data_IF_820193664046
#
_entry.id   IF_820193664046
#
_cell.length_a   1.000
_cell.length_b   1.000
_cell.length_c   1.000
_cell.angle_alpha   90.00
_cell.angle_beta   90.00
_cell.angle_gamma   90.00
#
_symmetry.space_group_name_H-M   'P 1'
#
loop_
_entity.id
_entity.type
_entity.pdbx_description
1 polymer ?
#
# COMPACT_ATOMS: atom_id res chain seq x y z
N UNK A 1 13.67 5.02 24.57
CA UNK A 1 13.26 4.33 23.46
C UNK A 1 12.86 5.45 22.05
N UNK A 2 13.64 5.59 21.19
CA UNK A 2 13.17 7.03 19.88
C UNK A 2 12.03 6.60 19.98
N UNK A 3 11.18 8.03 20.33
CA UNK A 3 9.37 7.79 19.61
C UNK A 3 9.01 7.10 18.33
N UNK A 4 8.22 6.06 18.76
CA UNK A 4 8.00 5.05 17.45
C UNK A 4 6.94 6.12 16.55
N UNK A 5 6.55 7.14 16.73
CA UNK A 5 6.04 8.12 16.50
C UNK A 5 7.11 8.93 15.23
N UNK A 6 8.17 9.14 15.37
CA UNK A 6 9.02 9.73 14.44
C UNK A 6 9.53 9.23 13.60
N UNK A 7 9.00 7.62 13.73
CA UNK A 7 9.93 6.65 12.33
C UNK A 7 9.23 6.99 10.90
N UNK A 8 8.43 7.50 10.62
CA UNK A 8 7.13 7.94 9.58
C UNK A 8 6.14 7.27 8.93
N UNK A 9 6.11 5.79 9.75
CA UNK A 9 6.06 4.76 9.00
C UNK A 9 4.44 4.31 10.44
N UNK A 10 4.84 4.80 11.39
CA UNK A 10 3.61 4.38 12.51
C UNK A 10 2.59 5.48 12.17
N UNK A 11 1.43 5.31 12.26
CA UNK A 11 0.33 6.14 12.10
C UNK A 11 0.00 6.93 13.81
N UNK A 12 -0.14 8.09 13.66
CA UNK A 12 -0.41 8.93 15.10
C UNK A 12 -1.84 8.35 15.71
N UNK A 13 -1.35 7.48 16.73
CA UNK A 13 -2.39 7.76 18.21
C UNK A 13 -3.20 6.10 17.20
N UNK A 14 -3.58 5.61 18.27
CA UNK A 14 -4.99 4.01 18.34
C UNK A 14 -5.40 4.09 17.58
N UNK A 15 -6.38 5.35 17.08
CA UNK A 15 -7.48 5.86 16.58
C UNK A 15 -7.35 5.84 14.61
N UNK A 16 -6.00 5.54 14.48
CA UNK A 16 -5.90 5.64 13.20
C UNK A 16 -6.24 4.82 11.83
N UNK A 17 -7.00 4.03 11.70
CA UNK A 17 -8.44 3.10 11.57
C UNK A 17 -9.28 3.71 11.41
N UNK A 18 -9.65 4.92 12.15
CA UNK A 18 -11.22 5.87 12.12
C UNK A 18 -10.84 6.82 10.74
N UNK A 19 -12.07 7.34 10.26
CA UNK A 19 -12.27 8.13 9.17
C UNK A 19 -11.64 9.54 9.82
N UNK A 20 -10.49 9.76 9.28
CA UNK A 20 -9.85 11.24 9.47
C UNK A 20 -10.47 11.97 7.51
N UNK A 21 -10.57 12.98 7.77
CA UNK A 21 -10.92 13.48 6.70
C UNK A 21 -9.43 14.14 6.11
N UNK A 22 -9.25 14.38 4.59
CA UNK A 22 -8.13 15.41 4.14
C UNK A 22 -8.30 16.41 5.03
N UNK A 23 -9.54 17.45 5.18
CA UNK A 23 -9.20 18.79 6.07
C UNK A 23 -8.53 18.07 7.76
N UNK A 24 -9.18 17.18 8.32
CA UNK A 24 -8.79 16.78 9.58
C UNK A 24 -7.06 16.81 9.85
N UNK A 25 -6.45 15.57 8.54
CA UNK A 25 -5.14 15.44 8.04
C UNK A 25 -4.23 16.57 8.09
N UNK A 26 -4.93 17.72 6.91
CA UNK A 26 -4.36 18.88 6.88
C UNK A 26 -3.91 19.81 8.09
N UNK A 27 -5.27 20.03 8.85
CA UNK A 27 -4.73 20.41 9.81
C UNK A 27 -3.77 20.06 10.73
N UNK A 28 -3.80 19.11 10.79
CA UNK A 28 -3.39 18.42 12.28
C UNK A 28 -1.74 18.65 11.44
N UNK A 29 -1.31 18.40 10.18
CA UNK A 29 -0.01 18.75 9.69
C UNK A 29 0.42 19.90 10.03
N UNK A 30 -0.41 21.13 9.76
CA UNK A 30 -0.28 22.45 9.86
C UNK A 30 -0.63 22.76 11.59
N UNK A 31 -0.81 22.31 12.48
CA UNK A 31 -0.89 22.64 13.57
C UNK A 31 0.75 22.35 14.21
N UNK A 32 1.14 21.04 13.85
CA UNK A 32 2.08 20.37 14.26
C UNK A 32 3.06 19.93 13.47
N UNK A 33 4.05 19.89 12.33
CA UNK A 33 4.96 19.90 11.21
C UNK A 33 5.64 18.93 11.68
N UNK A 34 6.05 18.98 13.33
CA UNK A 34 7.14 18.53 13.75
C UNK A 34 6.83 16.92 13.99
N UNK A 35 5.43 16.94 14.64
CA UNK A 35 5.05 15.57 14.55
C UNK A 35 4.71 14.51 13.58
N UNK A 36 4.04 15.23 12.54
CA UNK A 36 3.72 14.74 10.93
C UNK A 36 4.48 14.76 10.20
N UNK A 37 5.30 13.74 9.70
CA UNK A 37 5.99 13.86 9.10
C UNK A 37 5.93 13.03 7.84
N UNK A 38 5.12 12.32 8.02
CA UNK A 38 4.70 11.36 6.97
C UNK A 38 3.47 11.61 6.64
N UNK A 39 2.71 11.13 5.18
CA UNK A 39 1.52 11.27 4.97
C UNK A 39 1.41 9.59 4.23
N UNK A 40 0.10 9.11 4.93
CA UNK A 40 -0.20 7.71 4.47
C UNK A 40 -1.17 7.90 4.16
N UNK A 41 -1.71 6.98 3.24
CA UNK A 41 -2.95 7.23 2.20
C UNK A 41 -3.53 5.34 2.61
N UNK A 42 -5.11 5.20 2.78
CA UNK A 42 -5.45 3.93 3.07
C UNK A 42 -6.26 3.45 1.43
N UNK A 43 -5.99 2.00 1.43
CA UNK A 43 -6.55 1.15 0.25
C UNK A 43 -7.37 0.75 0.42
N UNK A 44 -8.13 0.05 -0.43
CA UNK A 44 -9.25 -0.66 -0.41
C UNK A 44 -10.46 0.27 -0.81
N UNK A 45 -11.78 -0.53 -0.30
CA UNK A 45 -12.98 0.33 -1.39
C UNK A 45 -13.05 1.64 -0.34
N UNK A 46 -13.09 2.40 0.72
CA UNK A 46 -13.17 3.35 1.53
C UNK A 46 -12.61 4.42 0.57
N UNK A 47 -11.10 4.28 0.06
CA UNK A 47 -10.44 5.08 -0.53
C UNK A 47 -10.69 4.83 -2.55
N UNK A 48 -11.94 4.62 -2.46
CA UNK A 48 -12.50 4.54 -3.76
C UNK A 48 -11.85 3.38 -4.54
N UNK A 49 -11.31 2.69 -4.22
CA UNK A 49 -10.62 1.21 -5.11
C UNK A 49 -9.30 1.42 -4.71
N UNK A 50 -8.85 2.32 -3.95
CA UNK A 50 -7.09 2.22 -4.55
C UNK A 50 -6.49 1.09 -3.78
N UNK A 51 -5.78 0.97 -4.55
CA UNK A 51 -4.44 -0.33 -4.14
C UNK A 51 -2.65 0.10 -4.22
N UNK A 52 -2.33 -0.18 -3.74
CA UNK A 52 -0.59 -0.59 -3.68
C UNK A 52 -0.03 -1.51 -4.13
N UNK A 53 0.71 -1.43 -5.02
CA UNK A 53 1.65 -2.52 -5.33
C UNK A 53 3.02 -2.03 -5.18
N UNK A 54 3.40 -2.87 -3.66
CA UNK A 54 4.69 -2.47 -3.40
C UNK A 54 5.45 -3.48 -3.21
N UNK A 55 6.69 -3.05 -3.96
CA UNK A 55 8.04 -3.55 -4.28
C UNK A 55 9.47 -3.38 -3.55
N UNK A 56 9.45 -4.56 -2.63
CA UNK A 56 10.73 -4.26 -1.17
C UNK A 56 11.97 -4.76 -1.85
N UNK A 57 12.05 -5.31 -3.01
CA UNK A 57 13.30 -5.55 -3.37
C UNK A 57 12.84 -6.47 -5.08
N UNK A 58 13.74 -6.54 -5.53
CA UNK A 58 14.43 -6.65 -7.45
C UNK A 58 13.42 -6.01 -8.12
N UNK A 59 13.34 -4.57 -7.68
CA UNK A 59 12.42 -3.80 -8.63
C UNK A 59 12.95 -3.70 -9.94
N UNK A 60 14.05 -3.82 -10.56
CA UNK A 60 14.50 -4.07 -12.11
C UNK A 60 13.63 -5.08 -12.92
N UNK A 61 13.88 -6.08 -11.97
CA UNK A 61 13.01 -7.65 -12.33
C UNK A 61 11.45 -7.31 -12.60
N UNK A 62 11.31 -6.87 -11.52
CA UNK A 62 9.60 -6.29 -11.97
C UNK A 62 9.11 -5.45 -12.50
N UNK A 63 10.01 -4.76 -12.86
CA UNK A 63 9.84 -3.44 -13.91
C UNK A 63 10.03 -3.90 -15.51
N UNK A 64 11.15 -4.99 -15.80
CA UNK A 64 11.49 -5.86 -16.79
C UNK A 64 9.83 -6.78 -17.50
N UNK A 65 9.38 -7.30 -16.10
CA UNK A 65 8.27 -8.25 -16.24
C UNK A 65 7.27 -7.38 -16.74
N UNK A 66 6.70 -6.38 -15.74
CA UNK A 66 5.59 -5.61 -15.81
C UNK A 66 5.83 -3.98 -16.45
N UNK A 67 6.72 -3.48 -16.78
CA UNK A 67 7.18 -2.28 -16.82
C UNK A 67 6.20 -1.17 -17.48
N UNK A 68 5.38 -2.03 -18.27
CA UNK A 68 4.56 -0.96 -19.63
C UNK A 68 3.33 -1.07 -18.79
N UNK A 69 3.31 -1.50 -17.67
CA UNK A 69 2.11 -0.93 -17.12
C UNK A 69 2.40 0.09 -15.99
N UNK A 70 3.08 -0.53 -15.12
CA UNK A 70 3.91 0.47 -14.29
C UNK A 70 4.60 1.39 -14.35
N UNK A 71 4.66 1.88 -15.89
CA UNK A 71 5.04 3.48 -15.71
C UNK A 71 3.84 4.19 -16.02
N UNK A 72 2.68 3.64 -16.29
CA UNK A 72 1.94 4.94 -16.22
C UNK A 72 1.62 5.31 -14.74
N UNK A 73 1.87 4.55 -14.17
CA UNK A 73 1.49 4.36 -12.44
C UNK A 73 1.91 5.49 -11.83
N UNK A 74 1.49 6.32 -10.73
CA UNK A 74 1.71 7.40 -9.37
C UNK A 74 3.08 6.34 -8.86
N UNK A 75 4.18 6.59 -8.82
CA UNK A 75 5.27 5.97 -8.42
C UNK A 75 5.89 6.83 -6.80
N UNK A 76 5.89 5.92 -5.70
CA UNK A 76 6.54 6.23 -4.61
C UNK A 76 7.98 5.49 -4.36
N UNK A 77 9.11 6.58 -4.62
CA UNK A 77 10.36 6.08 -4.33
C UNK A 77 10.92 6.37 -2.66
N UNK A 78 12.12 5.77 -1.95
CA UNK A 78 12.38 5.97 -0.72
C UNK A 78 13.99 5.91 -1.52
N UNK A 79 14.92 5.79 0.15
CA UNK A 79 16.48 5.71 0.10
C UNK A 79 16.80 4.12 -0.67
N UNK A 80 15.36 3.28 -0.27
CA UNK A 80 15.65 2.07 -1.08
C UNK A 80 15.76 1.93 -2.60
N UNK A 81 16.85 1.65 -3.06
CA UNK A 81 17.28 1.76 -4.32
C UNK A 81 16.33 0.25 -5.34
N UNK A 82 16.23 -0.63 -4.43
CA UNK A 82 15.41 -1.38 -5.79
C UNK A 82 13.94 -1.92 -4.97
N UNK A 83 13.18 -0.60 -4.63
CA UNK A 83 12.08 -0.48 -4.13
C UNK A 83 11.26 0.09 -4.25
N UNK A 84 9.88 0.26 -4.99
CA UNK A 84 9.07 1.02 -5.01
C UNK A 84 7.44 0.81 -4.72
N UNK A 85 6.94 1.87 -4.37
CA UNK A 85 5.57 1.75 -4.14
C UNK A 85 4.15 2.24 -6.20
N UNK A 86 3.92 1.19 -6.44
CA UNK A 86 2.82 1.53 -7.56
C UNK A 86 1.69 2.00 -7.22
N UNK A 87 0.80 2.68 -7.60
CA UNK A 87 -0.51 3.24 -7.13
C UNK A 87 -1.50 2.62 -8.81
N UNK A 88 -2.86 1.86 -7.96
CA UNK A 88 -3.41 1.82 -8.92
C UNK A 88 -4.94 1.47 -8.21
N UNK A 89 -6.15 1.62 -9.27
CA UNK A 89 -7.29 1.67 -8.80
C UNK A 89 -7.74 -0.15 -9.13
N UNK A 90 -8.29 -0.62 -8.36
CA UNK A 90 -9.32 -1.66 -8.58
C UNK A 90 -10.96 -0.98 -8.95
N UNK A 91 -11.14 -1.38 -10.10
CA UNK A 91 -12.39 -1.19 -10.29
C UNK A 91 -13.97 -0.87 -9.51
N UNK A 92 -14.73 -0.61 -9.55
CA UNK A 92 -16.00 -0.35 -8.11
C UNK A 92 -16.82 -1.72 -8.50
N UNK A 93 -17.17 -2.41 -9.55
CA UNK A 93 -17.51 -4.14 -9.66
C UNK A 93 -16.99 -5.01 -8.88
N UNK A 94 -15.17 -4.47 -8.76
CA UNK A 94 -14.33 -6.11 -8.68
C UNK A 94 -14.29 -5.60 -6.92
N UNK A 95 -14.46 -4.38 -6.16
CA UNK A 95 -14.23 -4.04 -4.55
C UNK A 95 -14.31 -5.02 -3.76
N UNK A 96 -15.43 -6.09 -4.10
CA UNK A 96 -15.85 -6.84 -3.09
C UNK A 96 -15.22 -8.32 -3.05
N UNK A 97 -14.68 -8.58 -4.62
CA UNK A 97 -14.04 -9.50 -5.02
C UNK A 97 -11.97 -10.37 -4.75
N UNK A 98 -11.54 -8.82 -4.28
CA UNK A 98 -10.25 -9.03 -4.39
C UNK A 98 -9.82 -9.23 -2.76
N UNK A 99 -8.29 -9.26 -3.00
CA UNK A 99 -7.89 -9.41 -1.55
C UNK A 99 -6.68 -8.89 -1.58
N UNK A 100 -5.83 -8.40 -0.56
CA UNK A 100 -4.47 -7.77 -0.05
C UNK A 100 -3.64 -9.58 -0.19
N UNK A 101 -2.41 -9.11 -1.14
CA UNK A 101 -1.44 -10.54 -1.42
C UNK A 101 0.04 -10.09 -0.54
N UNK A 102 -0.07 -11.02 0.55
CA UNK A 102 1.27 -10.65 0.95
C UNK A 102 2.90 -11.15 0.54
N UNK A 103 3.92 -10.98 1.16
CA UNK A 103 5.30 -11.31 0.43
C UNK A 103 4.93 -13.06 0.13
N UNK A 104 4.19 -13.75 1.44
CA UNK A 104 4.25 -15.08 1.15
C UNK A 104 3.56 -15.85 0.11
N UNK A 105 2.30 -15.01 -0.22
CA UNK A 105 1.57 -15.05 -1.07
C UNK A 105 1.57 -15.13 -2.24
N UNK A 106 2.64 -13.73 -2.48
CA UNK A 106 3.14 -13.58 -4.02
C UNK A 106 4.48 -14.63 -4.39
N UNK A 107 4.93 -15.72 -3.26
CA UNK A 107 6.17 -16.62 -3.41
C UNK A 107 7.25 -15.71 -3.36
N UNK A 108 7.19 -15.02 -2.44
CA UNK A 108 8.59 -14.26 -2.08
C UNK A 108 9.36 -13.48 -3.19
N UNK A 109 8.52 -13.31 -4.35
CA UNK A 109 9.16 -12.47 -5.14
C UNK A 109 9.67 -11.39 -4.87
N UNK A 110 9.43 -10.62 -3.97
CA UNK A 110 10.13 -9.39 -3.24
C UNK A 110 8.84 -8.12 -3.17
N UNK A 111 7.37 -8.41 -3.76
CA UNK A 111 6.47 -7.48 -3.79
C UNK A 111 5.61 -8.15 -3.10
N UNK A 112 4.74 -7.05 -2.33
CA UNK A 112 3.30 -7.69 -1.92
C UNK A 112 1.99 -6.40 -2.39
N UNK A 113 1.00 -6.56 -2.30
CA UNK A 113 -0.44 -5.90 -2.49
C UNK A 113 -0.97 -5.18 -1.29
N UNK A 114 -0.59 -4.11 -0.99
CA UNK A 114 -2.10 -3.45 0.22
C UNK A 114 -3.45 -3.25 -0.64
N UNK A 115 -4.23 -3.74 0.32
CA UNK A 115 -5.90 -3.82 -0.13
C UNK A 115 -6.50 -3.72 1.58
N UNK A 116 -7.47 -3.08 1.88
CA UNK A 116 -8.02 -2.96 3.31
C UNK A 116 -6.71 -2.36 3.96
N UNK A 117 -5.49 -1.91 4.04
CA UNK A 117 -4.71 -1.22 4.63
C UNK A 117 -4.28 0.12 4.29
N UNK A 118 -2.73 0.39 4.94
CA UNK A 118 -2.25 1.52 4.77
C UNK A 118 -1.21 1.47 4.51
N UNK A 119 -0.97 2.24 3.79
CA UNK A 119 0.87 2.83 3.08
C UNK A 119 1.26 4.12 2.86
N UNK A 120 2.65 4.40 3.12
CA UNK A 120 3.26 5.95 3.31
C UNK A 120 4.00 5.99 1.84
N UNK A 121 2.97 7.15 1.38
CA UNK A 121 3.12 7.75 -0.41
C UNK A 121 4.47 8.92 0.18
N UNK A 122 4.42 9.89 0.94
CA UNK A 122 5.50 10.97 1.13
C UNK A 122 5.37 11.61 2.41
N UNK A 123 6.72 12.24 2.65
CA UNK A 123 7.14 12.79 3.59
C UNK A 123 8.53 11.61 4.78
N UNK A 124 9.02 12.57 5.35
CA UNK A 124 9.87 11.82 6.01
C UNK A 124 10.05 10.68 7.04
N UNK A 125 10.97 9.86 7.30
CA UNK A 125 11.31 8.70 7.76
C UNK A 125 12.73 8.86 8.33
N UNK A 126 12.14 7.65 9.51
CA UNK A 126 13.78 6.73 9.82
C UNK A 126 13.85 5.52 10.44
N UNK A 127 14.80 4.72 9.99
CA UNK A 127 14.54 3.32 10.15
C UNK A 127 16.14 3.01 10.52
N UNK A 128 16.03 2.51 11.58
CA UNK A 128 17.67 1.86 11.54
C UNK A 128 18.71 1.38 11.10
N UNK A 129 18.01 0.70 10.05
CA UNK A 129 18.66 -0.44 9.33
C UNK A 129 19.05 0.99 7.84
N UNK A 130 18.37 1.92 7.78
CA UNK A 130 18.80 2.70 6.07
C UNK A 130 19.00 4.16 6.38
N UNK A 131 19.02 4.62 7.92
CA UNK A 131 19.00 5.60 8.41
C UNK A 131 17.80 7.05 8.24
N UNK A 132 18.19 7.92 7.78
CA UNK A 132 16.69 9.07 7.60
C UNK A 132 16.52 9.34 6.19
N UNK A 133 15.38 8.72 6.14
CA UNK A 133 15.05 9.40 4.19
C UNK A 133 13.81 9.94 4.28
N UNK A 134 13.25 9.93 2.56
CA UNK A 134 12.13 10.64 2.48
C UNK A 134 11.36 9.68 1.62
N UNK A 135 10.17 9.25 1.49
CA UNK A 135 9.13 9.23 0.68
C UNK A 135 8.95 9.83 -0.68
N UNK A 136 9.00 10.03 -2.08
CA UNK A 136 8.82 11.01 -2.92
C UNK A 136 8.01 9.85 -3.88
N UNK A 137 6.59 10.92 -3.43
CA UNK A 137 5.35 10.48 -4.91
C UNK A 137 5.78 11.05 -6.30
N UNK A 138 6.00 10.25 -7.36
CA UNK A 138 6.03 10.85 -8.94
C UNK A 138 4.32 10.53 -9.32
N UNK A 139 3.83 11.46 -9.96
CA UNK A 139 2.98 11.34 -10.86
C UNK A 139 1.41 11.50 -10.15
N UNK A 140 0.35 11.43 -10.63
CA UNK A 140 -0.65 12.47 -10.55
C UNK A 140 -1.53 11.66 -9.68
N UNK A 141 -2.24 11.63 -8.14
CA UNK A 141 -3.37 11.31 -7.42
C UNK A 141 -4.22 11.04 -8.03
N UNK A 142 -5.03 12.00 -8.85
CA UNK A 142 -6.09 12.60 -9.44
C UNK A 142 -6.61 11.32 -10.71
N UNK A 143 -5.56 11.09 -10.82
CA UNK A 143 -5.76 10.11 -12.15
C UNK A 143 -4.76 8.87 -12.14
N UNK A 144 -5.41 8.65 -11.23
CA UNK A 144 -4.63 6.62 -10.90
C UNK A 144 -5.40 6.15 -11.92
N UNK A 145 -4.41 5.39 -12.07
CA UNK A 145 -4.87 4.06 -13.65
C UNK A 145 -5.60 3.06 -12.66
N UNK A 146 -6.41 2.72 -13.44
CA UNK A 146 -7.13 1.26 -13.32
C UNK A 146 -5.85 0.37 -13.30
N UNK A 147 -6.02 -0.89 -11.84
CA UNK A 147 -4.79 -1.94 -11.91
C UNK A 147 -5.26 -2.55 -13.09
N UNK A 148 -3.67 -3.32 -13.67
CA UNK A 148 -3.58 -4.11 -14.83
C UNK A 148 -4.11 -5.25 -14.68
N UNK A 149 -4.73 -6.18 -15.75
CA UNK A 149 -5.05 -7.43 -15.29
C UNK A 149 -4.58 -8.64 -14.59
N UNK A 150 -3.35 -8.79 -15.07
CA UNK A 150 -2.31 -9.57 -14.07
C UNK A 150 -2.27 -9.07 -12.82
N UNK A 151 -2.80 -7.67 -12.16
CA UNK A 151 -2.78 -7.82 -11.17
C UNK A 151 -4.39 -8.03 -10.21
N UNK A 152 -4.85 -7.46 -11.12
CA UNK A 152 -6.82 -8.09 -10.63
C UNK A 152 -6.83 -9.35 -10.68
N UNK A 153 -5.91 -10.31 -11.61
CA UNK A 153 -6.25 -11.38 -11.64
C UNK A 153 -5.73 -12.12 -10.04
N UNK A 154 -4.76 -11.51 -10.04
CA UNK A 154 -3.62 -12.28 -8.82
C UNK A 154 -4.68 -12.02 -6.96
N UNK A 155 -4.82 -10.89 -7.63
CA UNK A 155 -6.12 -10.25 -6.07
C UNK A 155 -7.71 -10.87 -6.06
N UNK A 156 -7.98 -11.42 -7.16
CA UNK A 156 -8.84 -12.17 -7.22
C UNK A 156 -8.80 -13.75 -6.76
N UNK A 157 -7.93 -14.41 -7.24
CA UNK A 157 -7.61 -15.90 -6.99
C UNK A 157 -7.50 -15.85 -5.34
N UNK A 158 -6.37 -14.54 -4.97
CA UNK A 158 -6.33 -14.39 -2.97
C UNK A 158 -7.32 -14.76 -2.81
N UNK A 159 -8.25 -13.86 -2.97
CA UNK A 159 -10.07 -13.83 -2.36
C UNK A 159 -10.48 -15.19 -2.46
N UNK A 160 -10.25 -15.89 -3.48
CA UNK A 160 -10.85 -17.08 -3.67
C UNK A 160 -10.61 -18.17 -2.98
N UNK A 161 -9.28 -18.28 -2.42
CA UNK A 161 -8.29 -19.03 -1.82
C UNK A 161 -8.84 -18.54 -0.49
N UNK A 162 -8.98 -17.63 0.27
CA UNK A 162 -8.74 -16.71 1.76
C UNK A 162 -10.53 -17.30 2.12
N UNK A 163 -11.17 -17.24 1.04
CA UNK A 163 -12.87 -17.77 0.84
C UNK A 163 -12.65 -19.60 0.81
N UNK A 164 -12.49 -19.79 0.52
CA UNK A 164 -12.35 -21.42 0.56
C UNK A 164 -11.61 -22.22 1.80
N UNK A 165 -10.42 -21.42 2.47
CA UNK A 165 -9.96 -21.67 3.45
C UNK A 165 -11.10 -21.55 4.74
N UNK A 166 -11.78 -20.78 4.60
CA UNK A 166 -12.79 -20.74 5.92
C UNK A 166 -13.99 -21.60 5.48
N UNK A 167 -14.47 -21.88 4.40
CA UNK A 167 -15.54 -22.79 4.26
C UNK A 167 -14.94 -23.92 4.98
N UNK A 168 -13.51 -24.69 4.15
CA UNK A 168 -13.25 -26.12 5.03
C UNK A 168 -12.75 -25.98 6.81
N UNK A 169 -12.70 -24.84 7.14
CA UNK A 169 -12.83 -25.06 8.66
C UNK A 169 -13.96 -25.22 9.40
N UNK A 170 -15.36 -24.75 8.94
CA UNK A 170 -16.51 -25.05 9.31
C UNK A 170 -17.01 -26.37 8.83
N UNK A 171 -16.52 -26.86 7.46
CA UNK A 171 -16.94 -28.40 8.08
C UNK A 171 -16.30 -29.51 9.07
N UNK A 172 -15.06 -28.96 9.26
CA UNK A 172 -14.34 -30.19 9.97
C UNK A 172 -14.57 -29.80 11.76
N UNK A 173 -15.55 -29.26 12.12
CA UNK A 173 -16.24 -28.65 13.59
C UNK A 173 -17.71 -29.16 13.52
N UNK A 174 -17.97 -30.61 12.32
CA UNK A 174 -19.10 -30.98 12.40
C UNK A 174 -19.02 -32.39 12.80
#
# INVERSE_FOLDING_TARGET
SPDRYSDGKVPYGKAWKQKLTVNDSALMIENDPETFKAIGVFTGQRSDGLVIFDVDKNLGAIEKKWGKDLKNAPKVTSLRKNAAKFLFRVPQELVGEVASISQTAAGHEGWEVLWGGQGVIAGEYYKESVGRGAYKLKGDLFNVPDAPEWLLSRMKNQYKKNNQDVDIKYVDNR
#
